data_IF_760094428137
#
_entry.id   IF_760094428137
#
_cell.length_a   1.000
_cell.length_b   1.000
_cell.length_c   1.000
_cell.angle_alpha   90.00
_cell.angle_beta   90.00
_cell.angle_gamma   90.00
#
_symmetry.space_group_name_H-M   'P 1'
#
loop_
_entity.id
_entity.type
_entity.pdbx_description
1 polymer ?
#
# COMPACT_ATOMS: atom_id res chain seq x y z
N UNK A 1 -5.17 23.43 -90.15
CA UNK A 1 -6.35 23.65 -89.14
C UNK A 1 -6.23 22.32 -87.48
N UNK A 2 -5.11 22.89 -87.18
CA UNK A 2 -4.94 21.89 -85.91
C UNK A 2 -5.71 21.69 -84.42
N UNK A 3 -6.50 21.47 -84.22
CA UNK A 3 -6.98 21.56 -83.04
C UNK A 3 -5.79 20.94 -81.58
N UNK A 4 -5.41 21.26 -80.99
CA UNK A 4 -4.63 21.60 -79.81
C UNK A 4 -5.68 21.08 -78.50
N UNK A 5 -5.55 19.82 -77.74
CA UNK A 5 -6.47 20.00 -76.61
C UNK A 5 -5.26 19.74 -75.55
N UNK A 6 -5.48 20.98 -74.65
CA UNK A 6 -4.66 20.92 -73.61
C UNK A 6 -5.21 19.88 -72.43
N UNK A 7 -4.84 19.55 -71.73
CA UNK A 7 -5.24 18.82 -70.11
C UNK A 7 -5.34 19.61 -69.11
N UNK A 8 -6.93 20.28 -68.79
CA UNK A 8 -6.68 20.82 -67.65
C UNK A 8 -6.43 19.96 -66.47
N UNK A 9 -5.53 20.17 -65.86
CA UNK A 9 -5.16 19.12 -64.52
C UNK A 9 -5.50 20.21 -63.38
N UNK A 10 -6.72 19.17 -62.85
CA UNK A 10 -7.49 19.82 -61.70
C UNK A 10 -6.41 19.83 -60.44
N UNK A 11 -5.41 20.72 -60.41
CA UNK A 11 -5.19 20.54 -58.61
C UNK A 11 -6.03 20.55 -57.17
N UNK A 12 -6.50 19.23 -57.14
CA UNK A 12 -7.28 19.45 -55.76
C UNK A 12 -6.60 19.78 -54.65
N UNK A 13 -6.35 21.03 -53.76
CA UNK A 13 -5.68 21.44 -52.61
C UNK A 13 -6.92 21.28 -51.76
N UNK A 14 -6.11 19.57 -51.51
CA UNK A 14 -6.98 19.01 -49.99
C UNK A 14 -6.31 20.10 -48.66
N UNK A 15 -7.00 21.57 -48.90
CA UNK A 15 -6.60 21.91 -47.92
C UNK A 15 -6.90 21.31 -46.38
N UNK A 16 -6.08 20.17 -45.81
CA UNK A 16 -5.99 19.91 -44.54
C UNK A 16 -6.43 20.71 -43.59
N UNK A 17 -7.52 21.42 -43.24
CA UNK A 17 -7.27 22.28 -41.89
C UNK A 17 -7.47 21.58 -40.69
N UNK A 18 -5.37 21.23 -40.58
CA UNK A 18 -5.66 20.57 -39.24
C UNK A 18 -6.23 21.45 -38.18
N UNK A 19 -7.10 21.04 -37.55
CA UNK A 19 -7.78 21.63 -35.97
C UNK A 19 -6.54 21.87 -35.26
N UNK A 20 -6.01 22.64 -34.49
CA UNK A 20 -5.24 22.46 -33.64
C UNK A 20 -6.30 21.97 -32.15
N UNK A 21 -5.67 21.07 -31.57
CA UNK A 21 -6.74 20.34 -30.47
C UNK A 21 -6.15 21.14 -29.24
N UNK A 22 -6.67 22.55 -29.09
CA UNK A 22 -6.37 23.35 -28.34
C UNK A 22 -6.27 23.16 -26.71
N UNK A 23 -7.08 22.46 -26.47
CA UNK A 23 -7.34 21.50 -24.96
C UNK A 23 -7.88 20.19 -24.77
N UNK A 24 -7.75 19.35 -23.82
CA UNK A 24 -7.79 17.88 -23.92
C UNK A 24 -8.50 17.67 -22.52
N UNK A 25 -9.34 16.33 -22.14
CA UNK A 25 -9.20 16.06 -21.11
C UNK A 25 -9.58 14.19 -20.72
N UNK A 26 -9.09 13.62 -19.79
CA UNK A 26 -9.00 12.19 -19.97
C UNK A 26 -9.35 12.05 -18.17
N UNK A 27 -9.84 10.91 -17.94
CA UNK A 27 -9.88 10.80 -17.25
C UNK A 27 -9.96 8.70 -16.83
N UNK A 28 -9.34 8.05 -15.75
CA UNK A 28 -9.44 6.63 -15.18
C UNK A 28 -10.09 6.60 -13.80
N UNK A 29 -10.51 5.30 -13.76
CA UNK A 29 -10.15 4.86 -12.59
C UNK A 29 -9.59 3.07 -12.49
N UNK A 30 -8.94 2.56 -11.77
CA UNK A 30 -8.77 1.57 -11.61
C UNK A 30 -9.73 0.21 -11.09
N UNK A 31 -9.75 -1.11 -10.97
CA UNK A 31 -10.67 -1.78 -11.06
C UNK A 31 -11.74 -1.71 -9.74
N UNK A 32 -10.72 -1.29 -8.85
CA UNK A 32 -11.24 -0.98 -7.49
C UNK A 32 -11.17 -0.09 -6.66
N UNK A 33 -11.83 0.80 -5.77
CA UNK A 33 -11.62 1.68 -5.02
C UNK A 33 -11.26 1.23 -3.42
N UNK A 34 -9.88 1.45 -3.12
CA UNK A 34 -9.03 1.33 -2.46
C UNK A 34 -9.92 1.53 -0.59
N UNK A 35 -9.76 0.63 0.08
CA UNK A 35 -10.53 1.22 1.61
C UNK A 35 -9.50 2.18 2.24
N UNK A 36 -10.32 2.76 3.31
CA UNK A 36 -9.57 3.71 3.99
C UNK A 36 -8.99 2.82 5.38
N UNK A 37 -7.79 3.05 5.87
CA UNK A 37 -6.99 2.04 6.73
C UNK A 37 -6.36 2.74 7.50
N UNK A 38 -6.46 2.06 8.52
CA UNK A 38 -5.46 3.10 9.58
C UNK A 38 -4.13 2.46 9.03
N UNK A 39 -2.87 3.43 9.81
CA UNK A 39 -2.01 3.38 9.06
C UNK A 39 -0.81 2.60 10.69
N UNK A 40 -1.43 1.91 11.08
CA UNK A 40 -0.87 0.71 12.40
C UNK A 40 0.64 1.69 13.13
N UNK A 41 0.35 2.90 13.41
CA UNK A 41 1.45 3.38 14.49
C UNK A 41 2.48 2.32 15.09
N UNK A 42 3.27 2.61 14.93
CA UNK A 42 4.39 1.63 15.66
C UNK A 42 4.68 2.19 17.09
N UNK A 43 4.51 3.44 17.44
CA UNK A 43 4.06 4.00 19.07
C UNK A 43 3.65 3.34 19.85
N UNK A 44 2.40 3.14 19.10
CA UNK A 44 1.17 1.84 20.06
C UNK A 44 1.63 0.55 20.24
N UNK A 45 1.82 0.01 18.84
CA UNK A 45 2.01 -1.11 18.55
C UNK A 45 0.91 -2.21 18.81
N UNK A 46 0.03 -1.60 18.25
CA UNK A 46 -2.02 -2.31 18.30
C UNK A 46 -1.55 -3.60 17.92
N UNK A 47 -1.38 -3.92 16.50
CA UNK A 47 -1.21 -4.94 15.76
C UNK A 47 -0.29 -6.07 16.84
N UNK A 48 0.56 -6.10 18.19
CA UNK A 48 0.93 -6.61 18.98
C UNK A 48 0.08 -6.73 20.32
N UNK A 49 0.04 -5.40 20.68
CA UNK A 49 -0.68 -5.44 21.94
C UNK A 49 -2.20 -4.64 21.83
N UNK A 50 -2.57 -4.30 20.82
CA UNK A 50 -4.48 -4.44 20.88
C UNK A 50 -4.71 -2.91 20.59
N UNK A 51 -5.73 -2.11 20.76
CA UNK A 51 -6.77 -1.52 21.25
C UNK A 51 -7.77 -1.92 21.85
N UNK A 52 -8.67 -0.52 22.58
CA UNK A 52 -9.63 -0.98 23.61
C UNK A 52 -11.15 -0.57 22.37
N UNK A 53 -11.57 -1.43 21.83
CA UNK A 53 -12.87 -1.63 20.66
C UNK A 53 -14.31 -1.83 21.43
N UNK A 54 -15.23 -1.35 20.50
CA UNK A 54 -16.56 -1.84 21.32
C UNK A 54 -17.06 -3.22 21.03
N UNK A 55 -16.11 -3.77 20.61
CA UNK A 55 -16.48 -5.82 20.47
C UNK A 55 -15.49 -6.26 21.89
N UNK A 56 -15.14 -5.32 22.75
CA UNK A 56 -14.66 -5.84 24.07
C UNK A 56 -13.14 -6.48 23.56
N UNK A 57 -12.89 -6.39 22.98
CA UNK A 57 -10.86 -6.11 22.62
C UNK A 57 -10.29 -5.37 24.19
N UNK A 58 -9.20 -5.62 24.64
CA UNK A 58 -8.35 -4.66 25.28
C UNK A 58 -6.70 -4.44 24.86
N UNK A 59 -6.28 -3.32 25.23
CA UNK A 59 -4.89 -3.16 25.30
C UNK A 59 -4.16 -4.31 25.91
N UNK A 60 -3.21 -5.30 25.88
CA UNK A 60 -2.23 -5.69 26.51
C UNK A 60 -1.13 -5.05 26.89
N UNK A 61 -0.40 -5.20 27.64
CA UNK A 61 0.70 -4.51 28.19
C UNK A 61 1.73 -5.33 27.59
N UNK A 62 3.21 -5.26 27.35
CA UNK A 62 4.22 -5.63 26.64
C UNK A 62 4.51 -7.16 27.43
N UNK A 63 4.50 -6.88 28.52
CA UNK A 63 5.28 -8.14 29.34
C UNK A 63 3.91 -8.93 29.12
N UNK A 64 2.62 -8.96 29.54
CA UNK A 64 1.89 -9.59 29.04
C UNK A 64 1.60 -10.47 27.91
N UNK A 65 1.41 -10.12 26.71
CA UNK A 65 2.37 -10.25 24.93
C UNK A 65 3.34 -11.25 25.08
N UNK A 66 4.05 -10.74 25.64
CA UNK A 66 5.45 -11.58 25.50
C UNK A 66 5.11 -12.88 26.40
N UNK A 67 4.38 -12.77 27.39
CA UNK A 67 4.03 -14.21 28.33
C UNK A 67 2.94 -14.74 27.36
N UNK A 68 2.07 -14.78 26.58
CA UNK A 68 1.44 -15.49 25.98
C UNK A 68 2.07 -15.83 25.04
N UNK A 69 3.19 -15.22 24.36
CA UNK A 69 3.92 -15.65 23.31
C UNK A 69 4.89 -16.98 23.57
N UNK A 70 5.58 -16.67 25.37
CA UNK A 70 6.09 -17.44 25.59
C UNK A 70 5.30 -19.00 26.06
N UNK A 71 4.08 -18.63 26.15
CA UNK A 71 3.23 -19.78 26.95
C UNK A 71 2.86 -20.34 25.74
N UNK A 72 2.79 -20.01 24.52
CA UNK A 72 1.65 -20.67 23.24
C UNK A 72 2.82 -21.98 22.65
N UNK A 73 3.44 -22.37 22.85
CA UNK A 73 4.70 -23.09 22.22
C UNK A 73 4.79 -24.40 23.57
N UNK A 74 4.37 -23.57 24.77
CA UNK A 74 4.68 -24.06 26.27
C UNK A 74 3.64 -25.93 26.66
N UNK A 75 4.79 -26.38 26.83
CA UNK A 75 3.98 -27.73 27.13
C UNK A 75 3.57 -28.22 28.42
N UNK A 76 3.97 -27.11 29.44
CA UNK A 76 3.52 -26.61 31.02
C UNK A 76 1.66 -26.54 31.27
N UNK A 77 1.34 -27.41 32.06
CA UNK A 77 0.01 -26.93 32.46
C UNK A 77 -0.56 -25.41 32.84
N UNK A 78 0.36 -25.00 33.40
CA UNK A 78 0.42 -23.41 33.52
C UNK A 78 0.41 -22.65 32.16
N UNK A 79 0.64 -23.02 31.06
CA UNK A 79 0.77 -21.84 30.31
C UNK A 79 -0.28 -22.80 29.38
N UNK A 80 -0.69 -24.20 29.03
CA UNK A 80 -1.74 -24.32 28.56
C UNK A 80 -3.31 -23.60 28.99
N UNK A 81 -3.14 -23.79 30.50
CA UNK A 81 -4.59 -23.35 31.44
C UNK A 81 -4.70 -21.53 30.81
N UNK A 82 -3.22 -21.16 30.72
CA UNK A 82 -3.14 -18.92 30.53
C UNK A 82 -3.70 -19.20 29.04
N UNK A 83 -3.15 -20.06 27.93
CA UNK A 83 -3.61 -19.69 27.13
C UNK A 83 -4.98 -19.93 26.72
N UNK A 84 -5.64 -20.82 27.23
CA UNK A 84 -7.39 -21.33 27.17
C UNK A 84 -8.19 -19.98 27.86
N UNK A 85 -7.17 -20.22 28.84
CA UNK A 85 -8.33 -18.65 29.75
C UNK A 85 -8.16 -17.54 28.59
N UNK A 86 -7.14 -16.96 28.23
CA UNK A 86 -6.61 -15.29 27.18
C UNK A 86 -7.56 -15.71 25.69
N UNK A 87 -7.61 -16.95 25.52
CA UNK A 87 -8.47 -16.72 24.41
C UNK A 87 -9.85 -18.02 24.39
N UNK A 88 -10.87 -17.76 25.77
CA UNK A 88 -11.77 -18.52 26.08
C UNK A 88 -13.04 -17.87 25.62
N UNK A 89 -12.83 -16.74 25.17
CA UNK A 89 -13.83 -15.58 24.58
C UNK A 89 -13.54 -15.92 22.79
N UNK A 90 -13.61 -17.00 22.30
CA UNK A 90 -12.57 -17.36 21.13
C UNK A 90 -12.08 -15.90 20.53
N UNK A 91 -10.69 -15.67 21.24
CA UNK A 91 -9.69 -14.58 21.48
C UNK A 91 -10.13 -13.45 20.98
N UNK A 92 -11.33 -12.96 21.40
CA UNK A 92 -11.61 -11.53 20.90
C UNK A 92 -10.65 -10.49 21.63
N UNK A 93 -9.99 -10.59 22.62
CA UNK A 93 -9.94 -9.84 23.91
C UNK A 93 -8.13 -10.12 23.29
N UNK A 94 -7.61 -11.43 22.16
CA UNK A 94 -6.23 -11.17 21.64
C UNK A 94 -5.93 -9.46 20.83
N UNK A 95 -4.87 -9.55 20.99
CA UNK A 95 -4.46 -8.67 19.63
C UNK A 95 -4.44 -9.26 18.29
N UNK A 96 -4.16 -8.63 17.33
CA UNK A 96 -4.48 -8.92 15.47
C UNK A 96 -3.32 -10.11 15.35
N UNK A 97 -1.94 -10.02 15.69
CA UNK A 97 -0.88 -10.74 16.04
C UNK A 97 -1.21 -11.85 16.89
N UNK A 98 -1.60 -11.58 18.48
CA UNK A 98 -1.65 -12.87 19.46
C UNK A 98 -2.70 -13.98 18.08
N UNK A 99 -4.23 -13.37 17.73
CA UNK A 99 -4.72 -13.99 16.90
C UNK A 99 -4.24 -14.96 15.92
N UNK A 100 -3.58 -14.48 15.23
CA UNK A 100 -2.53 -15.07 14.47
C UNK A 100 -1.93 -16.26 14.90
N UNK A 101 -0.95 -15.82 15.71
CA UNK A 101 0.18 -16.73 16.67
C UNK A 101 -0.32 -18.12 17.11
N UNK A 102 -2.09 -17.88 17.42
CA UNK A 102 -3.12 -18.90 17.69
C UNK A 102 -3.54 -19.47 16.86
N UNK A 103 -3.49 -18.48 15.79
CA UNK A 103 -4.29 -19.66 14.52
C UNK A 103 -3.30 -20.58 13.95
N UNK A 104 -1.94 -20.11 14.00
CA UNK A 104 -0.87 -21.06 13.51
C UNK A 104 -0.83 -22.35 14.20
N UNK A 105 -0.52 -21.93 15.49
CA UNK A 105 -0.56 -23.12 16.39
C UNK A 105 -1.51 -24.32 16.24
N UNK A 106 -2.97 -23.55 16.41
CA UNK A 106 -3.67 -24.36 16.15
C UNK A 106 -4.38 -25.26 14.80
N UNK A 107 -3.67 -24.56 14.08
CA UNK A 107 -3.24 -25.38 12.20
C UNK A 107 -2.18 -26.65 12.64
N UNK A 108 -1.23 -26.04 13.35
CA UNK A 108 -0.27 -27.31 13.47
C UNK A 108 -0.40 -28.47 14.38
N UNK A 109 -1.40 -28.13 15.53
CA UNK A 109 -2.18 -28.94 16.53
C UNK A 109 -3.31 -29.93 15.61
N UNK A 110 -4.02 -29.44 14.48
CA UNK A 110 -4.80 -29.86 14.25
C UNK A 110 -4.15 -31.09 12.92
N UNK A 111 -3.13 -30.86 12.66
CA UNK A 111 -2.51 -31.70 11.51
C UNK A 111 -1.33 -32.80 12.46
N UNK A 112 -1.36 -33.65 12.59
CA UNK A 112 -0.09 -34.61 13.24
C UNK A 112 1.03 -34.96 12.57
N UNK A 113 1.02 -34.80 10.70
CA UNK A 113 2.50 -34.73 9.96
C UNK A 113 2.98 -33.18 10.18
N UNK A 114 2.18 -32.73 10.30
CA UNK A 114 2.69 -31.08 10.53
C UNK A 114 2.92 -31.12 11.34
N UNK A 115 2.65 -31.78 13.03
CA UNK A 115 3.22 -31.47 14.39
C UNK A 115 4.53 -32.73 14.35
N UNK A 116 4.42 -33.99 13.49
CA UNK A 116 5.90 -34.51 13.75
C UNK A 116 6.88 -34.53 13.22
N UNK A 117 6.69 -33.33 11.36
CA UNK A 117 7.47 -33.09 10.98
C UNK A 117 8.65 -32.37 11.29
N UNK A 118 8.64 -32.10 12.78
CA UNK A 118 9.39 -30.58 13.22
C UNK A 118 10.32 -29.64 12.55
N UNK A 119 9.20 -29.05 11.34
CA UNK A 119 9.03 -27.94 10.49
C UNK A 119 9.36 -26.61 11.45
N UNK A 120 9.80 -25.75 11.63
CA UNK A 120 9.75 -24.75 12.67
C UNK A 120 8.65 -23.96 12.40
N UNK A 121 7.43 -24.22 12.04
CA UNK A 121 6.23 -23.38 11.78
C UNK A 121 5.79 -22.93 13.09
N UNK A 122 6.78 -22.78 14.03
CA UNK A 122 6.27 -21.52 15.02
C UNK A 122 6.42 -20.43 14.86
N UNK A 123 5.15 -19.58 14.87
CA UNK A 123 5.21 -18.21 14.39
C UNK A 123 5.47 -17.45 15.85
N UNK A 124 6.05 -16.27 15.95
CA UNK A 124 6.71 -15.52 16.93
C UNK A 124 6.37 -13.86 16.66
N UNK A 125 5.07 -13.82 15.56
CA UNK A 125 4.51 -12.60 14.92
C UNK A 125 4.43 -11.59 16.03
N UNK A 126 3.97 -11.57 16.97
CA UNK A 126 3.61 -10.87 18.42
C UNK A 126 4.82 -10.45 18.78
N UNK A 127 5.62 -11.44 19.43
CA UNK A 127 6.98 -11.31 19.98
C UNK A 127 8.13 -10.51 18.93
N UNK A 128 7.98 -10.26 17.84
CA UNK A 128 9.05 -9.99 16.46
C UNK A 128 8.61 -8.89 16.29
N UNK A 129 7.31 -7.97 16.53
CA UNK A 129 6.61 -6.56 16.10
C UNK A 129 7.18 -6.03 17.32
N UNK A 130 7.05 -6.46 18.88
CA UNK A 130 7.62 -5.52 19.86
C UNK A 130 9.17 -5.39 19.71
N UNK A 131 9.74 -6.73 19.24
CA UNK A 131 11.34 -6.48 19.37
C UNK A 131 11.82 -5.34 18.62
N UNK A 132 11.13 -5.43 17.69
CA UNK A 132 11.60 -4.71 16.49
C UNK A 132 11.12 -3.51 16.03
N UNK A 133 9.75 -3.83 15.78
CA UNK A 133 9.34 -2.63 15.26
C UNK A 133 8.25 -1.63 16.41
N UNK A 134 7.57 -2.29 17.72
CA UNK A 134 6.99 -1.24 18.77
C UNK A 134 8.20 -0.22 19.07
N UNK A 135 7.85 0.84 19.20
CA UNK A 135 8.60 1.89 19.71
C UNK A 135 8.33 2.24 21.02
N UNK A 136 6.91 2.41 21.41
CA UNK A 136 6.34 2.68 22.26
C UNK A 136 7.00 3.92 22.76
N UNK A 137 7.15 3.57 24.59
CA UNK A 137 8.54 5.02 24.90
C UNK A 137 9.88 4.70 25.17
N UNK A 138 10.35 3.90 24.28
CA UNK A 138 11.72 3.70 24.29
C UNK A 138 12.25 4.79 23.31
N UNK A 139 12.87 5.50 24.43
CA UNK A 139 13.61 6.60 23.94
C UNK A 139 15.06 6.26 23.05
N UNK A 140 15.64 4.88 23.32
CA UNK A 140 16.63 4.37 22.79
C UNK A 140 16.41 3.48 21.83
N UNK A 141 15.14 3.51 21.03
CA UNK A 141 14.50 2.80 19.75
C UNK A 141 15.36 3.33 18.59
N UNK A 142 15.74 2.74 17.54
CA UNK A 142 16.52 3.29 16.72
C UNK A 142 15.57 4.26 16.00
N UNK A 143 14.15 4.27 15.93
CA UNK A 143 13.22 4.85 15.39
C UNK A 143 12.20 5.88 16.31
N UNK A 144 13.10 5.87 17.69
CA UNK A 144 12.23 7.12 18.44
C UNK A 144 11.90 8.57 17.89
N UNK A 145 12.95 8.66 16.97
CA UNK A 145 12.51 10.47 16.36
C UNK A 145 11.73 10.31 15.41
N UNK A 146 11.32 9.21 14.94
CA UNK A 146 10.13 8.98 13.76
C UNK A 146 8.37 8.11 14.46
N UNK A 147 9.00 8.34 16.22
CA UNK A 147 7.78 7.54 16.53
C UNK A 147 6.23 8.09 16.03
N UNK A 148 6.19 9.50 15.48
CA UNK A 148 4.54 9.93 15.37
C UNK A 148 4.16 9.48 14.08
N UNK A 149 5.02 9.23 13.43
CA UNK A 149 5.01 8.47 11.50
C UNK A 149 5.69 7.02 11.43
N UNK A 150 5.80 6.80 12.53
CA UNK A 150 6.60 5.27 11.82
C UNK A 150 5.20 4.50 12.12
N UNK A 151 5.16 3.97 11.01
CA UNK A 151 3.63 2.74 10.89
C UNK A 151 3.86 1.81 9.45
N UNK A 152 2.99 1.29 9.39
CA UNK A 152 2.60 0.30 8.45
C UNK A 152 2.09 0.82 7.29
N UNK A 153 1.72 2.39 6.92
CA UNK A 153 1.00 2.99 6.03
C UNK A 153 0.95 2.49 4.49
N UNK A 154 2.38 1.81 3.96
CA UNK A 154 3.02 1.08 2.91
C UNK A 154 2.03 0.06 2.80
N UNK A 155 2.47 -0.70 3.96
CA UNK A 155 1.85 -2.55 4.20
C UNK A 155 0.23 -2.40 3.77
N UNK A 156 -0.46 -1.35 4.24
CA UNK A 156 -2.44 -0.99 4.57
C UNK A 156 -2.35 -0.72 2.77
N UNK A 157 -1.30 -0.08 2.28
CA UNK A 157 -1.90 1.19 1.09
C UNK A 157 -1.97 -0.46 -0.19
N UNK A 158 -0.93 -0.71 -0.10
CA UNK A 158 -0.37 -2.09 -0.77
C UNK A 158 -1.55 -3.25 -0.67
N UNK A 159 -2.09 -3.26 0.85
CA UNK A 159 -2.90 -4.68 0.64
C UNK A 159 -4.34 -4.11 0.28
N UNK A 160 -4.86 -2.99 -0.20
CA UNK A 160 -5.80 -2.45 -0.39
C UNK A 160 -5.61 -2.87 -2.27
N UNK A 161 -4.27 -3.18 -3.13
CA UNK A 161 -4.82 -3.33 -4.32
C UNK A 161 -5.04 -4.85 -4.63
N UNK A 162 -5.09 -5.96 -3.44
CA UNK A 162 -5.38 -7.06 -3.73
C UNK A 162 -6.55 -7.61 -3.13
N UNK A 163 -6.85 -6.82 -2.09
CA UNK A 163 -7.99 -7.21 -0.90
C UNK A 163 -9.39 -6.65 -1.15
N UNK A 164 -10.47 -6.44 -1.10
CA UNK A 164 -12.01 -5.83 -0.72
C UNK A 164 -11.65 -5.65 0.81
N UNK A 165 -12.19 -4.50 1.11
CA UNK A 165 -12.14 -4.36 2.40
C UNK A 165 -13.03 -5.39 3.33
N UNK A 166 -12.34 -5.79 4.49
CA UNK A 166 -12.78 -6.74 5.59
C UNK A 166 -14.26 -6.15 5.89
N UNK A 167 -15.69 -6.57 5.60
CA UNK A 167 -16.33 -5.94 6.17
C UNK A 167 -17.62 -6.95 7.70
N UNK A 168 -16.87 -8.00 7.37
CA UNK A 168 -17.15 -9.05 8.45
C UNK A 168 -16.45 -9.92 9.67
N UNK A 169 -17.00 -10.03 10.46
CA UNK A 169 -16.19 -10.96 11.40
C UNK A 169 -16.27 -12.34 10.76
N UNK A 170 -14.83 -12.97 11.10
CA UNK A 170 -14.43 -14.41 10.74
C UNK A 170 -14.20 -15.41 11.53
N UNK A 171 -14.74 -16.85 11.64
CA UNK A 171 -14.13 -17.69 12.81
C UNK A 171 -13.72 -18.44 11.59
N UNK A 172 -12.46 -18.83 12.18
CA UNK A 172 -11.06 -19.71 11.81
C UNK A 172 -10.75 -20.19 12.84
N UNK A 173 -10.46 -21.72 12.68
CA UNK A 173 -10.37 -22.56 14.23
C UNK A 173 -10.72 -21.72 15.61
N UNK A 174 -11.90 -21.61 15.50
CA UNK A 174 -12.41 -21.07 16.93
C UNK A 174 -11.68 -19.60 17.07
N UNK A 175 -11.47 -19.08 16.47
CA UNK A 175 -10.96 -17.49 16.87
C UNK A 175 -11.73 -16.84 15.88
N UNK A 176 -12.21 -15.39 16.44
CA UNK A 176 -13.03 -14.56 16.05
C UNK A 176 -11.82 -13.26 15.50
N UNK A 177 -11.73 -13.02 13.99
CA UNK A 177 -10.82 -12.53 13.19
C UNK A 177 -12.54 -11.28 12.79
N UNK A 178 -11.90 -9.82 13.55
CA UNK A 178 -12.82 -8.91 13.47
C UNK A 178 -12.28 -8.25 11.70
N UNK A 179 -13.20 -7.18 11.08
CA UNK A 179 -12.34 -6.58 10.16
C UNK A 179 -11.21 -5.84 10.03
N UNK A 180 -11.08 -5.16 11.89
CA UNK A 180 -10.04 -4.82 12.02
C UNK A 180 -8.68 -5.57 12.05
N UNK A 181 -8.74 -7.00 12.82
CA UNK A 181 -7.95 -8.09 12.86
C UNK A 181 -7.25 -8.01 11.76
N UNK A 182 -8.22 -8.07 10.47
CA UNK A 182 -7.62 -8.60 9.38
C UNK A 182 -7.03 -7.30 8.57
N UNK A 183 -7.59 -6.28 8.18
CA UNK A 183 -6.79 -5.11 7.78
C UNK A 183 -5.34 -5.07 8.56
N UNK A 184 -5.09 -5.21 10.03
CA UNK A 184 -3.90 -5.04 10.90
C UNK A 184 -2.90 -6.20 10.31
N UNK A 185 -3.83 -7.33 10.34
CA UNK A 185 -2.73 -8.52 9.83
C UNK A 185 -2.36 -8.05 7.90
N UNK A 186 -2.79 -7.69 7.38
CA UNK A 186 -2.90 -7.49 5.73
C UNK A 186 -1.92 -6.83 6.00
N UNK A 187 -1.78 -5.67 6.33
CA UNK A 187 -1.30 -4.58 6.83
C UNK A 187 0.70 -5.08 7.34
N UNK A 188 0.47 -5.77 8.35
CA UNK A 188 1.52 -6.41 8.92
C UNK A 188 2.66 -7.44 7.66
N UNK A 189 1.56 -7.79 7.04
CA UNK A 189 2.13 -8.95 6.14
C UNK A 189 2.78 -8.09 4.93
N UNK A 190 1.82 -6.64 4.03
CA UNK A 190 2.49 -6.26 2.66
C UNK A 190 3.73 -5.35 3.32
N UNK A 191 3.60 -4.63 4.74
CA UNK A 191 4.98 -4.33 5.30
C UNK A 191 6.00 -4.91 4.88
N UNK A 192 6.30 -5.87 4.80
CA UNK A 192 7.20 -6.75 4.64
C UNK A 192 7.28 -7.07 3.03
N UNK A 193 6.80 -6.61 2.47
CA UNK A 193 6.65 -6.74 0.79
C UNK A 193 7.04 -5.57 0.13
N UNK A 194 7.62 -4.46 0.70
CA UNK A 194 8.48 -3.82 0.33
C UNK A 194 10.06 -3.93 -0.06
N UNK A 195 10.19 -5.49 0.23
CA UNK A 195 11.51 -5.86 -0.49
C UNK A 195 11.60 -6.69 -1.37
N UNK A 196 10.30 -6.62 -2.30
CA UNK A 196 10.25 -7.13 -3.57
C UNK A 196 9.50 -5.95 -4.60
N UNK A 197 9.94 -4.65 -4.60
CA UNK A 197 9.62 -4.08 -4.98
C UNK A 197 10.98 -3.58 -6.00
N UNK A 198 10.62 -4.01 -7.05
CA UNK A 198 12.18 -3.55 -8.05
C UNK A 198 12.57 -2.37 -8.61
N UNK A 199 13.43 -1.64 -8.68
CA UNK A 199 13.93 -0.46 -9.15
C UNK A 199 12.86 0.15 -10.43
N UNK A 200 12.54 -0.68 -11.33
CA UNK A 200 12.18 0.15 -12.15
C UNK A 200 10.27 0.41 -12.18
N UNK A 201 9.94 -0.38 -10.79
CA UNK A 201 8.68 -0.14 -10.25
C UNK A 201 8.64 1.03 -9.78
N UNK A 202 9.59 1.57 -9.01
CA UNK A 202 9.65 2.89 -8.55
C UNK A 202 10.16 4.01 -9.50
N UNK A 203 9.13 4.91 -9.05
CA UNK A 203 9.68 6.50 -9.59
C UNK A 203 9.45 7.85 -8.46
N UNK A 204 10.90 8.32 -8.90
CA UNK A 204 10.85 9.47 -8.15
C UNK A 204 11.55 8.93 -6.81
N UNK A 205 12.29 9.93 -6.10
CA UNK A 205 13.14 9.45 -5.02
C UNK A 205 13.00 9.36 -3.76
N UNK A 206 13.04 8.91 -2.48
CA UNK A 206 12.28 9.69 -1.56
C UNK A 206 13.33 10.87 -0.53
N UNK A 207 12.20 11.81 -0.38
CA UNK A 207 13.14 13.08 0.35
C UNK A 207 13.01 11.96 1.86
N UNK A 208 14.70 12.34 1.80
CA UNK A 208 15.04 12.04 2.89
C UNK A 208 15.76 13.47 3.74
N UNK A 209 14.89 14.13 4.75
CA UNK A 209 16.25 14.97 5.63
C UNK A 209 16.84 15.10 6.16
N UNK A 210 18.49 14.85 5.22
CA UNK A 210 19.57 14.48 5.33
C UNK A 210 20.01 16.02 5.91
N UNK A 211 20.51 16.17 7.18
CA UNK A 211 20.69 17.32 7.13
C UNK A 211 22.11 17.46 6.58
N UNK A 212 21.80 18.91 5.67
CA UNK A 212 23.24 19.44 4.82
C UNK A 212 23.43 18.30 3.52
N UNK A 213 22.60 17.73 3.23
CA UNK A 213 22.36 17.10 1.65
C UNK A 213 21.08 17.74 1.16
N UNK A 214 20.12 17.86 2.17
CA UNK A 214 18.69 18.45 2.00
C UNK A 214 19.05 19.99 0.68
N UNK A 215 19.31 19.62 -0.74
CA UNK A 215 19.17 20.40 -1.94
C UNK A 215 17.99 20.71 -2.70
N UNK A 216 17.60 21.61 -3.55
CA UNK A 216 16.33 21.88 -3.95
C UNK A 216 16.41 20.18 -5.39
N UNK A 217 17.86 19.55 -5.42
CA UNK A 217 18.00 18.41 -6.11
C UNK A 217 16.78 17.35 -4.96
N UNK A 218 16.71 17.00 -3.99
CA UNK A 218 16.44 15.86 -3.39
C UNK A 218 14.77 16.46 -3.38
N UNK A 219 14.29 17.61 -3.71
CA UNK A 219 12.74 18.13 -3.77
C UNK A 219 12.07 18.20 -4.82
N UNK A 220 13.18 17.41 -6.49
CA UNK A 220 12.81 17.37 -7.26
C UNK A 220 12.28 15.98 -7.90
N UNK A 221 11.54 15.00 -6.59
CA UNK A 221 11.63 13.67 -6.80
C UNK A 221 10.73 12.90 -8.12
N UNK A 222 9.73 13.02 -7.78
CA UNK A 222 8.46 12.47 -8.76
C UNK A 222 8.36 13.73 -9.95
N UNK A 223 8.94 13.84 -11.37
CA UNK A 223 8.85 14.82 -12.05
C UNK A 223 7.61 14.45 -12.90
N UNK A 224 6.78 15.78 -12.97
CA UNK A 224 5.35 15.44 -13.53
C UNK A 224 4.73 14.89 -14.73
N UNK A 225 6.13 14.37 -15.67
CA UNK A 225 6.22 13.42 -16.64
C UNK A 225 6.03 12.06 -15.95
N UNK A 226 6.93 12.01 -15.37
CA UNK A 226 6.99 10.53 -14.63
C UNK A 226 5.59 10.40 -13.80
N UNK A 227 4.89 11.14 -12.81
CA UNK A 227 3.69 11.31 -12.65
C UNK A 227 2.61 10.66 -13.62
N UNK A 228 2.72 10.91 -15.10
CA UNK A 228 1.76 10.95 -15.74
C UNK A 228 2.01 9.38 -16.49
N UNK A 229 3.63 8.93 -16.38
CA UNK A 229 3.64 7.35 -16.92
C UNK A 229 3.20 6.56 -16.08
N UNK A 230 2.95 6.98 -14.75
CA UNK A 230 2.97 6.35 -13.27
C UNK A 230 1.21 5.92 -13.79
N UNK A 231 0.56 7.09 -13.52
CA UNK A 231 -1.11 6.30 -13.95
C UNK A 231 -1.26 6.37 -15.09
N UNK A 232 -0.57 6.39 -15.99
CA UNK A 232 -0.73 5.59 -17.40
C UNK A 232 -0.73 4.03 -17.17
N UNK A 233 0.63 3.59 -16.57
CA UNK A 233 1.15 2.52 -16.51
C UNK A 233 0.25 1.50 -15.32
N UNK A 234 -0.43 2.41 -14.60
CA UNK A 234 -1.10 1.83 -13.77
C UNK A 234 -2.69 2.47 -13.84
N UNK A 235 -3.22 3.27 -13.43
CA UNK A 235 -5.04 3.55 -13.28
C UNK A 235 -5.11 3.31 -14.62
N UNK A 236 -4.98 3.70 -15.87
CA UNK A 236 -5.60 3.37 -16.76
C UNK A 236 -5.76 2.37 -17.83
N UNK A 237 -4.79 1.26 -16.91
CA UNK A 237 -4.84 0.02 -17.00
C UNK A 237 -5.89 -0.89 -16.12
N UNK A 238 -6.41 -0.51 -15.26
CA UNK A 238 -7.47 -0.63 -13.97
C UNK A 238 -6.55 -1.27 -13.32
N UNK A 239 -5.31 -0.69 -12.52
CA UNK A 239 -4.83 -1.51 -11.31
C UNK A 239 -4.58 0.22 -10.52
N UNK A 240 -4.26 0.08 -9.18
CA UNK A 240 -4.28 1.05 -8.34
C UNK A 240 -2.63 2.00 -8.65
N UNK A 241 -2.54 2.81 -7.95
CA UNK A 241 -1.04 3.59 -7.81
C UNK A 241 -0.68 3.77 -6.34
N UNK A 242 0.39 3.03 -5.60
CA UNK A 242 0.99 4.07 -4.52
C UNK A 242 1.68 5.19 -4.57
N UNK A 243 1.49 5.87 -3.63
CA UNK A 243 2.23 7.28 -3.76
C UNK A 243 2.25 7.42 -2.00
N UNK A 244 3.90 8.17 -1.51
CA UNK A 244 3.89 9.21 -0.54
C UNK A 244 3.45 10.33 -1.15
N UNK A 245 2.27 10.80 -0.86
CA UNK A 245 2.00 12.10 -0.94
C UNK A 245 2.08 13.36 -0.41
N UNK A 246 2.21 13.15 1.08
CA UNK A 246 2.92 14.40 1.70
C UNK A 246 4.67 14.58 1.79
N UNK A 247 4.78 15.58 0.89
CA UNK A 247 6.38 16.00 1.02
C UNK A 247 6.04 16.21 2.17
N UNK A 248 7.59 15.74 3.13
CA UNK A 248 8.12 15.74 4.54
C UNK A 248 8.96 15.01 4.91
N UNK A 249 9.07 15.15 6.11
CA UNK A 249 9.88 14.35 6.52
C UNK A 249 9.40 12.79 7.35
N UNK A 250 8.34 12.51 7.33
CA UNK A 250 7.08 11.94 7.29
C UNK A 250 7.02 11.08 5.92
N UNK A 251 6.92 9.77 5.49
CA UNK A 251 6.68 9.03 4.69
C UNK A 251 5.09 8.35 4.46
N UNK A 252 4.44 9.34 4.05
CA UNK A 252 2.96 8.73 3.73
C UNK A 252 2.43 8.56 2.93
N UNK A 253 2.32 6.49 2.40
CA UNK A 253 1.82 5.80 1.62
C UNK A 253 0.35 5.49 1.41
N UNK A 254 0.09 6.52 0.07
CA UNK A 254 -1.78 6.25 -0.14
C UNK A 254 -2.00 5.84 -1.19
N UNK A 255 -2.64 4.79 -1.44
CA UNK A 255 -3.52 3.93 -2.87
C UNK A 255 -4.09 4.91 -3.12
N UNK A 256 -3.61 5.00 -4.77
CA UNK A 256 -4.11 6.60 -5.70
C UNK A 256 -5.29 5.03 -6.35
N UNK A 257 -6.24 5.45 -6.74
CA UNK A 257 -7.03 4.85 -7.75
C UNK A 257 -8.05 5.55 -8.85
N UNK A 258 -8.28 7.05 -8.65
CA UNK A 258 -8.74 7.69 -10.29
C UNK A 258 -7.95 8.77 -10.20
N UNK A 259 -8.09 9.07 -11.30
CA UNK A 259 -7.68 10.33 -11.24
C UNK A 259 -8.36 11.46 -12.76
N UNK A 260 -8.48 12.50 -12.76
CA UNK A 260 -8.88 13.50 -13.85
C UNK A 260 -7.53 14.27 -14.43
N UNK A 261 -7.82 14.31 -15.68
CA UNK A 261 -6.69 15.87 -16.21
C UNK A 261 -7.24 16.27 -17.28
N UNK A 262 -7.12 17.59 -17.09
CA UNK A 262 -7.33 18.37 -18.23
C UNK A 262 -5.95 19.21 -18.38
N UNK A 263 -6.00 19.84 -19.80
CA UNK A 263 -4.92 20.21 -20.16
C UNK A 263 -4.94 21.42 -21.27
N UNK A 264 -4.14 22.44 -21.61
CA UNK A 264 -4.28 23.31 -22.51
C UNK A 264 -3.30 23.52 -22.99
N UNK A 265 -3.41 23.62 -24.30
CA UNK A 265 -2.17 24.03 -25.09
C UNK A 265 -1.08 25.16 -25.03
N UNK A 266 0.09 25.29 -24.77
CA UNK A 266 0.71 26.68 -24.65
C UNK A 266 2.04 26.67 -25.91
N UNK A 267 2.78 27.49 -25.73
CA UNK A 267 3.93 27.44 -26.73
C UNK A 267 4.98 26.45 -27.00
N UNK A 268 5.23 26.63 -27.85
CA UNK A 268 7.05 25.33 -28.35
C UNK A 268 6.75 24.14 -27.40
N UNK A 269 5.51 23.26 -27.66
CA UNK A 269 4.87 21.89 -27.37
C UNK A 269 4.76 22.42 -26.17
N UNK A 270 4.88 23.20 -25.19
CA UNK A 270 4.35 23.04 -24.23
C UNK A 270 2.74 22.95 -23.76
N UNK A 271 2.59 22.08 -22.66
CA UNK A 271 1.32 22.13 -22.37
C UNK A 271 0.57 22.46 -20.79
N UNK A 272 -0.13 23.14 -20.69
CA UNK A 272 -0.55 23.16 -19.00
C UNK A 272 -1.34 22.07 -18.39
N UNK A 273 -1.17 21.28 -17.43
CA UNK A 273 -2.28 20.47 -16.63
C UNK A 273 -2.59 20.69 -15.64
N UNK A 274 -4.15 20.14 -15.31
CA UNK A 274 -4.42 20.20 -14.12
C UNK A 274 -4.82 19.00 -14.14
N UNK A 275 -4.61 17.85 -12.82
CA UNK A 275 -4.69 16.87 -12.52
C UNK A 275 -5.75 16.65 -11.26
N UNK A 276 -6.60 15.94 -11.02
CA UNK A 276 -6.89 15.68 -10.19
C UNK A 276 -6.78 13.88 -9.48
N UNK A 277 -6.45 13.67 -8.60
CA UNK A 277 -6.42 12.50 -7.92
C UNK A 277 -7.50 12.10 -6.95
N UNK A 278 -7.70 10.63 -6.69
CA UNK A 278 -8.47 10.14 -5.61
C UNK A 278 -7.83 9.32 -5.08
N UNK A 279 -7.76 8.82 -3.62
CA UNK A 279 -7.07 7.81 -3.13
C UNK A 279 -7.99 7.33 -1.14
N UNK A 280 -7.63 6.75 -0.51
CA UNK A 280 -8.08 6.65 0.47
C UNK A 280 -7.26 7.15 1.51
N UNK A 281 -7.80 7.45 2.44
CA UNK A 281 -6.96 8.40 3.73
C UNK A 281 -7.06 7.35 4.71
N UNK A 282 -5.77 7.35 5.57
CA UNK A 282 -5.58 7.14 6.79
C UNK A 282 -5.38 7.43 8.58
N UNK A 283 -6.32 8.46 8.12
CA UNK A 283 -6.91 8.90 9.18
C UNK A 283 -8.29 8.71 9.70
N UNK A 284 -8.55 7.72 9.80
CA UNK A 284 -9.83 6.77 10.11
C UNK A 284 -9.27 5.99 11.03
N UNK A 285 -10.94 6.06 11.86
CA UNK A 285 -10.81 5.00 13.28
C UNK A 285 -10.37 3.09 12.97
N UNK A 286 -9.50 2.58 13.68
CA UNK A 286 -9.22 1.22 13.91
C UNK A 286 -10.47 0.65 13.49
N UNK A 287 -11.57 0.59 13.64
CA UNK A 287 -12.44 0.24 13.59
C UNK A 287 -13.48 0.25 12.71
N UNK A 288 -13.08 1.18 11.74
CA UNK A 288 -14.14 1.22 10.62
C UNK A 288 -14.24 0.86 9.58
N UNK A 289 -15.44 0.71 8.73
CA UNK A 289 -15.58 -0.44 7.85
C UNK A 289 -16.03 1.03 6.82
N UNK A 290 -15.85 1.11 5.64
CA UNK A 290 -16.27 2.52 5.08
C UNK A 290 -16.85 1.77 3.56
N UNK A 291 -16.65 0.53 2.92
CA UNK A 291 -17.51 -0.10 1.60
C UNK A 291 -18.39 -0.57 1.95
N UNK A 292 -18.93 -0.58 3.39
CA UNK A 292 -20.20 -0.64 3.76
C UNK A 292 -21.29 0.37 3.49
N UNK A 293 -20.64 1.67 3.90
CA UNK A 293 -21.35 3.20 4.01
C UNK A 293 -21.08 3.53 2.50
N UNK A 294 -22.46 4.30 2.80
CA UNK A 294 -23.39 5.29 1.38
C UNK A 294 -21.69 6.34 1.02
N UNK A 295 -21.41 6.73 2.32
CA UNK A 295 -21.03 7.93 1.93
C UNK A 295 -19.12 7.52 2.82
N UNK A 296 -18.36 7.57 1.65
CA UNK A 296 -17.00 7.43 1.71
C UNK A 296 -16.29 8.53 2.15
N UNK A 297 -16.38 8.93 3.48
CA UNK A 297 -15.11 9.96 3.62
C UNK A 297 -13.82 10.15 3.32
N UNK A 298 -13.61 8.71 4.09
CA UNK A 298 -11.83 7.69 3.89
C UNK A 298 -11.36 8.20 2.56
N UNK A 299 -12.34 8.88 1.71
CA UNK A 299 -11.66 8.88 0.04
C UNK A 299 -11.87 10.36 0.43
N UNK A 300 -9.93 10.70 -0.04
CA UNK A 300 -10.03 12.07 -0.29
C UNK A 300 -9.21 12.38 -1.81
N UNK A 301 -9.55 13.96 -1.80
CA UNK A 301 -9.08 14.07 -3.22
C UNK A 301 -7.33 15.10 -3.32
N UNK A 302 -6.73 15.56 -4.38
CA UNK A 302 -5.77 16.52 -4.31
C UNK A 302 -5.87 16.78 -5.48
N UNK A 303 -5.16 17.77 -5.50
CA UNK A 303 -4.96 18.90 -7.15
C UNK A 303 -3.81 19.19 -7.06
N UNK A 304 -3.10 18.92 -8.81
CA UNK A 304 -2.29 19.26 -9.08
C UNK A 304 -1.95 19.68 -10.35
N UNK A 305 -1.02 21.07 -10.82
CA UNK A 305 -0.65 21.94 -11.94
C UNK A 305 0.68 21.80 -11.66
N UNK A 306 0.63 21.35 -13.21
CA UNK A 306 1.95 21.36 -14.10
C UNK A 306 1.99 21.94 -15.65
N UNK A 307 3.09 21.65 -15.82
CA UNK A 307 3.11 21.93 -17.48
C UNK A 307 3.81 21.12 -17.99
N UNK A 308 4.25 20.30 -18.73
CA UNK A 308 4.57 19.19 -19.87
C UNK A 308 5.26 19.58 -21.10
N UNK A 309 6.42 19.10 -21.30
CA UNK A 309 6.54 19.28 -23.32
C UNK A 309 6.89 18.10 -23.53
N UNK A 310 5.79 18.55 -24.86
CA UNK A 310 5.11 17.39 -25.48
C UNK A 310 6.43 17.35 -26.67
N UNK A 311 6.81 15.89 -27.33
CA UNK A 311 7.33 15.51 -28.75
C UNK A 311 6.79 16.81 -29.59
N UNK A 312 7.78 17.02 -30.66
CA UNK A 312 6.90 17.81 -31.26
C UNK A 312 5.87 16.51 -32.66
N UNK A 313 6.24 15.49 -32.73
CA UNK A 313 4.87 14.69 -33.59
C UNK A 313 3.64 14.37 -32.28
N UNK A 314 3.83 15.06 -31.01
CA UNK A 314 2.42 14.93 -30.30
C UNK A 314 1.26 14.63 -30.84
N UNK A 315 0.58 13.93 -31.13
CA UNK A 315 -1.53 14.30 -31.25
C UNK A 315 -2.31 14.49 -30.72
N UNK A 316 -1.92 15.49 -29.54
CA UNK A 316 -2.87 16.39 -28.49
C UNK A 316 -3.33 15.26 -27.87
N UNK A 317 -3.03 13.87 -27.79
CA UNK A 317 -4.06 12.39 -26.64
C UNK A 317 -3.11 12.28 -25.99
N UNK A 318 -1.84 11.55 -26.09
CA UNK A 318 -1.11 10.55 -25.42
C UNK A 318 -0.60 11.35 -24.53
N UNK A 319 -0.34 11.73 -23.15
CA UNK A 319 0.23 12.42 -22.47
C UNK A 319 1.66 11.56 -21.69
N UNK A 320 1.37 10.75 -21.79
CA UNK A 320 2.36 9.38 -21.43
C UNK A 320 3.89 9.74 -22.40
N UNK A 321 3.68 10.10 -23.77
CA UNK A 321 4.90 10.96 -24.92
C UNK A 321 5.32 12.07 -23.75
N UNK A 322 5.35 12.69 -22.98
CA UNK A 322 5.89 14.03 -22.50
C UNK A 322 7.70 13.48 -22.60
N UNK A 323 8.25 14.19 -22.89
CA UNK A 323 9.55 13.95 -22.32
C UNK A 323 10.31 15.00 -21.26
N UNK A 324 9.77 15.64 -20.51
CA UNK A 324 10.26 16.84 -19.95
C UNK A 324 8.86 17.26 -19.23
N UNK A 325 8.76 17.76 -17.67
CA UNK A 325 7.89 18.39 -17.15
C UNK A 325 8.12 19.37 -16.17
N UNK A 326 7.29 20.61 -15.17
CA UNK A 326 8.11 21.14 -14.54
C UNK A 326 6.40 21.64 -13.35
N UNK A 327 6.68 21.23 -12.29
CA UNK A 327 5.68 21.35 -11.02
C UNK A 327 5.33 23.29 -11.34
N UNK A 328 4.04 23.54 -11.01
CA UNK A 328 3.48 24.73 -11.06
C UNK A 328 2.69 25.57 -9.65
N UNK A 329 2.45 26.70 -9.51
CA UNK A 329 1.86 26.91 -8.35
C UNK A 329 1.87 25.98 -7.04
N UNK A 330 1.13 26.12 -6.65
CA UNK A 330 1.00 25.06 -5.02
C UNK A 330 1.74 23.35 -4.90
N UNK A 331 1.76 23.13 -6.43
CA UNK A 331 2.24 21.46 -6.76
C UNK A 331 3.72 21.83 -6.81
N UNK A 332 4.41 22.92 -6.62
CA UNK A 332 6.02 22.87 -6.39
C UNK A 332 6.12 22.45 -5.38
N UNK A 333 5.56 22.96 -4.12
CA UNK A 333 5.63 22.17 -3.08
C UNK A 333 5.00 21.10 -2.20
N UNK A 334 4.11 20.80 -2.66
CA UNK A 334 2.90 19.69 -2.58
C UNK A 334 2.59 18.41 -3.83
N UNK A 335 3.64 17.77 -4.54
CA UNK A 335 3.48 16.95 -4.97
C UNK A 335 4.02 15.21 -4.57
N UNK A 336 3.86 14.54 -5.06
CA UNK A 336 4.27 12.93 -4.84
C UNK A 336 5.66 13.07 -4.84
N UNK A 337 6.55 12.39 -3.67
CA UNK A 337 7.69 12.57 -3.50
C UNK A 337 8.02 10.98 -4.02
N UNK A 338 7.32 10.02 -4.06
CA UNK A 338 7.52 8.28 -4.56
C UNK A 338 5.93 7.98 -5.01
N UNK A 339 6.67 7.09 -6.01
CA UNK A 339 5.03 6.19 -6.60
C UNK A 339 5.94 5.08 -6.94
N UNK A 340 4.99 3.88 -6.34
CA UNK A 340 5.18 2.55 -6.71
C UNK A 340 4.16 1.98 -7.47
N UNK A 341 4.32 1.40 -8.76
CA UNK A 341 3.93 0.66 -9.87
C UNK A 341 3.26 -0.78 -9.90
N UNK A 342 4.05 -1.21 -8.58
CA UNK A 342 3.39 -2.46 -8.53
C UNK A 342 4.47 -3.68 -7.53
N UNK A 343 3.72 -4.48 -7.13
CA UNK A 343 4.87 -5.48 -6.45
C UNK A 343 5.44 -6.36 -7.60
N UNK A 344 6.81 -6.99 -7.03
CA UNK A 344 6.91 -8.29 -8.23
C UNK A 344 5.96 -9.26 -8.07
N UNK A 345 5.62 -10.51 -9.45
CA UNK A 345 4.53 -11.00 -9.44
C UNK A 345 4.36 -12.37 -8.17
N UNK A 346 6.03 -12.72 -7.89
CA UNK A 346 6.14 -13.39 -6.94
C UNK A 346 6.54 -13.56 -5.74
N UNK A 347 6.52 -12.42 -4.95
CA UNK A 347 6.58 -11.80 -3.76
C UNK A 347 5.98 -12.33 -2.98
N UNK A 348 4.56 -12.98 -2.93
CA UNK A 348 3.87 -14.04 -1.92
C UNK A 348 4.78 -14.90 -1.63
N UNK A 349 5.29 -15.68 -3.08
CA UNK A 349 6.30 -16.78 -2.82
C UNK A 349 8.00 -16.59 -2.43
N UNK A 350 8.40 -15.31 -2.31
CA UNK A 350 9.37 -14.91 -2.30
C UNK A 350 9.46 -14.47 -1.03
N UNK A 351 8.57 -13.76 -0.15
CA UNK A 351 8.36 -13.19 1.21
C UNK A 351 8.55 -14.44 1.87
N UNK A 352 8.12 -15.50 1.56
CA UNK A 352 8.10 -16.93 2.70
C UNK A 352 9.74 -17.39 2.47
N UNK A 353 9.76 -18.08 1.33
CA UNK A 353 11.36 -18.16 1.42
C UNK A 353 12.42 -17.08 1.78
N UNK A 354 12.29 -15.93 1.85
CA UNK A 354 13.78 -15.92 2.15
C UNK A 354 13.40 -14.89 3.94
N UNK A 355 12.33 -15.65 4.62
CA UNK A 355 11.93 -15.38 6.04
C UNK A 355 12.44 -16.51 6.65
N UNK A 356 13.51 -17.51 5.77
CA UNK A 356 13.60 -18.59 6.32
C UNK A 356 15.70 -18.97 6.42
N UNK A 357 16.33 -18.06 5.54
CA UNK A 357 17.46 -18.08 4.81
C UNK A 357 18.28 -16.95 5.59
N UNK A 358 17.40 -15.75 5.78
CA UNK A 358 18.65 -14.61 5.75
C UNK A 358 17.74 -13.88 7.54
N UNK A 359 18.51 -14.33 8.70
CA UNK A 359 18.19 -13.42 9.44
C UNK A 359 18.35 -11.95 9.91
N UNK A 360 18.77 -11.05 8.93
CA UNK A 360 18.56 -9.78 8.87
C UNK A 360 17.31 -9.15 8.08
N UNK A 361 16.69 -10.31 7.66
CA UNK A 361 15.53 -9.95 7.10
C UNK A 361 14.57 -10.21 7.93
N UNK A 362 14.47 -11.56 8.62
CA UNK A 362 13.72 -11.69 9.66
C UNK A 362 13.44 -10.79 10.68
N UNK A 363 14.08 -9.49 10.55
CA UNK A 363 13.27 -8.35 11.64
C UNK A 363 11.95 -7.81 11.05
N UNK A 364 11.99 -7.92 10.22
CA UNK A 364 10.95 -7.23 9.42
C UNK A 364 9.66 -7.80 9.21
N UNK A 365 9.86 -9.05 8.89
CA UNK A 365 8.78 -10.44 8.86
C UNK A 365 8.70 -11.05 10.19
N UNK A 366 7.32 -10.48 10.49
CA UNK A 366 7.04 -11.73 11.69
C UNK A 366 6.88 -13.35 10.88
N UNK A 367 7.64 -14.32 11.67
CA UNK A 367 8.10 -15.37 10.37
C UNK A 367 7.09 -16.08 10.47
N UNK A 368 6.54 -16.22 9.08
CA UNK A 368 5.42 -17.00 8.77
C UNK A 368 5.97 -17.74 7.42
N UNK A 369 6.03 -19.12 7.87
CA UNK A 369 6.82 -20.31 7.44
C UNK A 369 5.87 -20.28 6.21
N UNK A 370 6.14 -20.41 4.83
CA UNK A 370 5.45 -21.39 3.50
C UNK A 370 4.07 -21.18 3.93
N UNK A 371 4.13 -22.89 4.36
CA UNK A 371 2.92 -23.26 4.29
C UNK A 371 1.59 -22.43 5.20
N UNK A 372 2.25 -22.30 6.97
CA UNK A 372 1.37 -21.26 7.46
C UNK A 372 0.89 -20.12 6.85
N UNK A 373 1.09 -19.34 6.61
CA UNK A 373 1.20 -18.31 5.23
C UNK A 373 0.01 -17.91 4.44
N UNK A 374 0.56 -19.49 3.09
CA UNK A 374 -0.55 -19.78 2.05
C UNK A 374 -1.79 -20.44 3.10
N UNK A 375 -1.28 -20.92 4.37
CA UNK A 375 -2.71 -21.83 4.56
C UNK A 375 -3.23 -20.49 5.02
N UNK A 376 -3.02 -19.40 6.11
CA UNK A 376 -3.68 -18.18 6.40
C UNK A 376 -4.41 -17.37 5.31
N UNK A 377 -3.54 -17.46 4.14
CA UNK A 377 -4.02 -16.18 3.25
C UNK A 377 -5.34 -17.20 2.27
N UNK A 378 -4.97 -18.62 2.24
CA UNK A 378 -6.06 -19.14 1.66
C UNK A 378 -7.45 -19.44 2.47
N UNK A 379 -7.28 -19.51 3.54
CA UNK A 379 -8.26 -20.26 4.30
C UNK A 379 -9.02 -18.60 4.67
N UNK A 380 -8.26 -17.63 4.83
CA UNK A 380 -8.85 -16.43 5.60
C UNK A 380 -9.45 -15.38 5.07
N UNK A 381 -8.47 -14.96 3.34
CA UNK A 381 -8.13 -14.01 3.06
C UNK A 381 -8.85 -14.50 0.89
N UNK A 382 -8.32 -15.61 0.86
CA UNK A 382 -8.37 -16.23 -0.68
C UNK A 382 -10.30 -16.55 -1.01
N UNK A 383 -10.76 -17.45 -0.10
CA UNK A 383 -12.11 -18.06 0.10
C UNK A 383 -12.95 -16.59 -0.11
N UNK A 384 -12.70 -15.60 0.62
CA UNK A 384 -13.71 -14.52 1.19
C UNK A 384 -13.57 -13.29 0.68
N UNK A 385 -12.59 -12.93 0.54
CA UNK A 385 -12.01 -11.41 -0.49
C UNK A 385 -11.81 -11.37 -1.63
N UNK A 386 -11.99 -11.98 -2.56
CA UNK A 386 -11.11 -11.86 -3.38
C UNK A 386 -12.12 -11.90 -4.99
#
# INVERSE_FOLDING_TARGET
MMKSTIPLIFFLLFSFALKAIDSGEESATAKRIPWGGYWWPMQYGETALGWESNTGRVVWTEKEAIKFNKCLWSKTDACKKFINSSSSDHGRKLSPLMKYDLFVKRVIEKDPELAESGVDMQTFATQKELDIHYIGNNTNHPLYENAGFAGKCIGWSLSTFDYDEPTKEKIIMDIVFEPADIKAILATFYSGSIFFISEKDFLGNQFLDIPGENSDKYYNDVLPHDFIKGLYKTIKKGKMLEGDLDPGHGVWNYPIYKYDLSWKNQKENWISVQATIWFADDEVEVDDVFSTKNDRTDIKSRNYSFDLKMPANWNGKDLSLAVDGKWSGESVDNHPDTLLLKLESDWRENIITIGTDDPSFNGWLATVNESSGELFFDELIYQYYK
#
